data_IF_802378543127
#
_entry.id   IF_802378543127
#
_cell.length_a   1.000
_cell.length_b   1.000
_cell.length_c   1.000
_cell.angle_alpha   90.00
_cell.angle_beta   90.00
_cell.angle_gamma   90.00
#
_symmetry.space_group_name_H-M   'P 1'
#
loop_
_entity.id
_entity.type
_entity.pdbx_description
1 polymer ?
#
# COMPACT_ATOMS: atom_id res chain seq x y z
N UNK A 1 17.06 12.15 -3.07
CA UNK A 1 17.84 11.01 -2.41
C UNK A 1 16.98 10.75 -1.12
N UNK A 2 17.52 11.64 0.12
CA UNK A 2 16.99 11.14 1.14
C UNK A 2 16.21 10.86 1.61
N UNK A 3 15.16 11.56 0.86
CA UNK A 3 13.60 11.34 1.26
C UNK A 3 13.31 9.42 0.91
N UNK A 4 13.72 8.89 0.11
CA UNK A 4 13.49 7.80 -0.47
C UNK A 4 14.41 6.55 0.31
N UNK A 5 15.23 7.11 1.28
CA UNK A 5 15.73 5.94 2.78
C UNK A 5 15.23 6.73 3.68
N UNK A 6 14.43 7.95 4.12
CA UNK A 6 13.59 8.14 5.45
C UNK A 6 12.42 7.57 5.32
N UNK A 7 11.71 7.42 4.36
CA UNK A 7 10.48 7.77 3.91
C UNK A 7 9.54 6.38 4.69
N UNK A 8 10.70 5.16 4.29
CA UNK A 8 10.27 3.73 4.49
C UNK A 8 10.61 3.49 6.49
N UNK A 9 11.39 4.50 7.21
CA UNK A 9 11.49 4.47 8.39
C UNK A 9 10.27 5.27 9.49
N UNK A 10 9.58 6.40 8.40
CA UNK A 10 8.85 7.30 8.71
C UNK A 10 7.92 6.17 8.75
N UNK A 11 7.40 5.54 7.60
CA UNK A 11 6.46 4.61 7.52
C UNK A 11 6.08 3.77 8.45
N UNK A 12 6.92 3.02 8.61
CA UNK A 12 7.38 2.06 10.12
C UNK A 12 7.60 2.33 11.05
N UNK A 13 7.52 3.98 11.37
CA UNK A 13 7.85 4.50 13.03
C UNK A 13 5.87 4.75 12.75
N UNK A 14 4.91 5.24 12.39
CA UNK A 14 3.86 5.22 12.07
C UNK A 14 2.88 3.88 12.18
N UNK A 15 3.39 3.48 11.53
CA UNK A 15 2.75 1.99 11.04
C UNK A 15 3.31 1.12 12.73
N UNK A 16 3.95 1.39 12.88
CA UNK A 16 4.68 0.75 14.49
C UNK A 16 4.09 1.11 15.15
N UNK A 17 3.76 2.40 15.45
CA UNK A 17 2.99 3.17 16.71
C UNK A 17 1.79 3.02 16.38
N UNK A 18 0.88 3.23 15.76
CA UNK A 18 -0.97 2.28 15.49
C UNK A 18 -0.89 1.00 15.79
N UNK A 19 0.29 -0.10 15.26
CA UNK A 19 0.51 -1.55 15.60
C UNK A 19 0.05 -1.76 17.40
N UNK A 20 1.55 -0.74 17.78
CA UNK A 20 1.48 -0.96 19.26
C UNK A 20 0.24 -0.50 20.06
N UNK A 21 -0.15 0.85 19.58
CA UNK A 21 -1.45 1.20 20.10
C UNK A 21 -2.69 0.01 19.76
N UNK A 22 -2.71 -0.22 18.57
CA UNK A 22 -3.84 -1.29 18.58
C UNK A 22 -3.42 -3.05 19.48
N UNK A 23 -2.30 -3.06 19.50
CA UNK A 23 -1.59 -4.36 20.37
C UNK A 23 -2.25 -4.01 21.86
N UNK A 24 -1.87 -2.98 22.35
CA UNK A 24 -1.73 -2.71 23.68
C UNK A 24 -3.02 -2.42 24.33
N UNK A 25 -4.34 -1.99 23.24
CA UNK A 25 -5.18 -1.21 24.12
C UNK A 25 -6.26 -1.91 23.74
N UNK A 26 -6.57 -2.48 22.20
CA UNK A 26 -7.46 -3.44 22.18
C UNK A 26 -7.05 -5.19 22.11
N UNK A 27 -6.10 -5.47 21.71
CA UNK A 27 -5.81 -6.74 21.17
C UNK A 27 -5.49 -7.70 22.38
N UNK A 28 -5.11 -7.07 23.22
CA UNK A 28 -5.06 -7.77 24.92
C UNK A 28 -5.73 -7.45 25.62
N UNK A 29 -6.74 -6.50 25.08
CA UNK A 29 -8.15 -6.28 26.40
C UNK A 29 -9.28 -7.30 26.39
N UNK A 30 -9.84 -7.39 27.52
CA UNK A 30 -11.31 -8.77 27.35
C UNK A 30 -11.88 -8.28 26.60
N UNK A 31 -12.11 -9.47 26.58
CA UNK A 31 -13.61 -9.54 24.76
C UNK A 31 -14.52 -8.50 24.95
N UNK A 32 -15.28 -8.36 26.09
CA UNK A 32 -16.25 -7.32 26.09
C UNK A 32 -15.79 -6.23 26.14
N UNK A 33 -14.65 -5.82 27.30
CA UNK A 33 -13.80 -4.36 27.04
C UNK A 33 -13.53 -4.34 25.23
N UNK A 34 -12.77 -4.84 24.36
CA UNK A 34 -12.13 -4.85 23.57
C UNK A 34 -13.16 -4.18 22.30
N UNK A 35 -14.56 -4.87 22.21
CA UNK A 35 -15.03 -4.30 21.37
C UNK A 35 -15.35 -2.88 21.87
N UNK A 36 -15.23 -2.49 23.27
CA UNK A 36 -15.85 -0.99 23.67
C UNK A 36 -14.58 -0.68 22.89
N UNK A 37 -13.41 -0.54 23.35
CA UNK A 37 -11.93 0.52 22.63
C UNK A 37 -11.43 0.06 21.68
N UNK A 38 -12.25 -0.89 20.71
CA UNK A 38 -11.79 -0.76 19.37
C UNK A 38 -12.46 0.23 18.79
N UNK A 39 -13.89 0.32 19.44
CA UNK A 39 -14.73 1.64 18.98
C UNK A 39 -14.26 2.56 18.76
N UNK A 40 -13.42 3.49 20.49
CA UNK A 40 -13.01 4.04 20.48
C UNK A 40 -12.14 4.54 19.93
N UNK A 41 -11.36 3.44 19.46
CA UNK A 41 -9.57 3.59 19.07
C UNK A 41 -9.71 4.13 17.48
N UNK A 42 -10.88 3.62 16.93
CA UNK A 42 -11.09 3.66 15.53
C UNK A 42 -11.93 5.00 15.26
N UNK A 43 -12.27 5.87 16.13
CA UNK A 43 -13.25 6.23 15.80
C UNK A 43 -12.17 7.65 15.94
N UNK A 44 -10.79 7.89 17.15
CA UNK A 44 -10.34 8.93 17.56
C UNK A 44 -9.24 8.67 15.72
N UNK A 45 -8.70 7.34 15.66
CA UNK A 45 -8.29 7.35 14.02
C UNK A 45 -8.35 7.82 13.31
N UNK A 46 -9.86 7.74 12.58
CA UNK A 46 -11.00 8.02 11.75
C UNK A 46 -10.50 10.26 11.48
N UNK A 47 -10.86 10.18 13.21
CA UNK A 47 -10.84 11.83 12.94
C UNK A 47 -9.26 12.30 12.65
N UNK A 48 -8.68 11.82 13.15
CA UNK A 48 -7.08 12.40 13.33
C UNK A 48 -6.77 12.36 11.61
N UNK A 49 -6.92 10.99 11.01
CA UNK A 49 -6.52 10.51 9.82
C UNK A 49 -7.17 12.04 8.86
N UNK A 50 -8.99 11.98 8.84
CA UNK A 50 -9.80 12.59 8.78
C UNK A 50 -8.76 14.47 8.56
N UNK A 51 -8.26 14.68 9.85
CA UNK A 51 -8.28 16.13 10.31
C UNK A 51 -6.63 16.38 9.39
N UNK A 52 -5.56 15.22 9.56
CA UNK A 52 -4.72 15.71 8.63
C UNK A 52 -4.91 15.78 6.76
N UNK A 53 -5.89 14.64 6.60
CA UNK A 53 -6.41 14.79 5.24
C UNK A 53 -7.20 16.17 4.73
N UNK A 54 -8.19 16.77 5.96
CA UNK A 54 -8.67 18.39 5.68
C UNK A 54 -7.73 19.27 5.25
N UNK A 55 -6.76 19.33 6.59
CA UNK A 55 -5.35 20.28 6.34
C UNK A 55 -4.94 20.60 5.04
N UNK A 56 -4.08 19.23 4.72
CA UNK A 56 -4.01 19.15 3.27
C UNK A 56 -4.61 19.64 2.20
N UNK A 57 -5.71 19.22 2.05
CA UNK A 57 -6.92 19.55 0.93
C UNK A 57 -7.47 20.90 0.84
N UNK A 58 -7.29 21.87 2.47
CA UNK A 58 -7.53 23.07 2.52
C UNK A 58 -6.37 24.14 2.11
N UNK A 59 -5.05 23.90 2.81
CA UNK A 59 -4.01 24.07 1.97
C UNK A 59 -3.74 24.11 0.91
N UNK A 60 -4.10 23.71 -0.14
CA UNK A 60 -3.71 23.70 -1.18
C UNK A 60 -5.55 23.92 -2.15
N UNK A 61 -6.42 24.39 -1.71
CA UNK A 61 -7.52 24.83 -2.46
C UNK A 61 -7.69 25.98 -2.61
N UNK A 62 -7.79 26.86 -3.79
CA UNK A 62 -8.18 28.10 -4.04
C UNK A 62 -8.81 28.60 -2.98
N UNK A 63 -8.46 29.98 -2.31
CA UNK A 63 -9.07 30.50 -1.04
C UNK A 63 -9.37 32.31 -1.56
N UNK A 64 -10.23 32.69 -1.15
CA UNK A 64 -10.29 34.31 -1.84
C UNK A 64 -9.19 35.16 -0.59
N UNK A 65 -9.07 34.86 0.28
CA UNK A 65 -7.78 35.32 1.06
C UNK A 65 -7.29 34.48 2.27
N UNK A 66 -5.83 34.80 2.69
CA UNK A 66 -4.57 34.15 2.95
C UNK A 66 -5.25 34.13 4.55
N UNK A 67 -6.29 34.76 5.36
CA UNK A 67 -6.81 34.68 6.48
C UNK A 67 -7.80 33.87 6.38
N UNK A 68 -8.41 33.72 5.70
CA UNK A 68 -9.60 32.77 5.34
C UNK A 68 -9.28 31.39 5.17
N UNK A 69 -8.23 31.05 4.22
CA UNK A 69 -7.27 29.92 4.24
C UNK A 69 -7.20 29.42 5.82
N UNK A 70 -6.62 29.84 6.46
CA UNK A 70 -6.09 29.70 7.83
C UNK A 70 -7.22 29.23 8.78
N UNK A 71 -8.23 30.39 8.72
CA UNK A 71 -9.69 30.07 9.86
C UNK A 71 -10.44 29.15 9.04
N UNK A 72 -10.33 29.18 8.00
CA UNK A 72 -11.39 27.86 7.10
C UNK A 72 -10.41 26.65 7.56
N UNK A 73 -9.03 26.52 7.19
CA UNK A 73 -8.44 24.88 7.44
C UNK A 73 -8.65 24.44 9.11
N UNK A 74 -8.15 25.47 10.27
CA UNK A 74 -8.64 25.26 11.35
C UNK A 74 -9.66 24.94 11.71
N UNK A 75 -11.03 25.86 11.30
CA UNK A 75 -12.22 25.02 11.06
C UNK A 75 -12.83 23.83 11.21
N UNK A 76 -12.61 23.62 9.81
CA UNK A 76 -13.10 22.78 8.93
C UNK A 76 -11.93 21.34 9.59
N UNK A 77 -10.51 21.78 10.05
CA UNK A 77 -9.85 20.24 10.42
C UNK A 77 -10.60 19.85 11.85
N UNK A 78 -10.39 20.97 12.63
CA UNK A 78 -11.03 20.54 14.20
C UNK A 78 -12.33 19.56 14.22
N UNK A 79 -13.61 20.79 13.17
CA UNK A 79 -14.90 20.64 13.68
C UNK A 79 -15.51 19.36 12.55
N UNK A 80 -15.19 18.86 11.65
CA UNK A 80 -15.58 18.19 10.95
C UNK A 80 -15.09 16.53 11.23
N UNK A 81 -14.10 16.64 11.44
CA UNK A 81 -13.40 14.82 11.87
C UNK A 81 -13.88 14.65 13.46
N UNK A 82 -14.19 15.95 14.50
CA UNK A 82 -14.60 15.81 15.75
C UNK A 82 -15.67 14.94 15.54
N UNK A 83 -17.00 15.69 14.49
CA UNK A 83 -18.17 15.83 14.46
C UNK A 83 -18.05 13.67 13.62
N UNK A 84 -17.79 13.40 12.64
CA UNK A 84 -17.47 12.26 12.25
C UNK A 84 -17.18 11.55 13.26
N UNK A 85 -16.08 11.44 14.32
CA UNK A 85 -15.29 10.69 15.10
C UNK A 85 -16.60 10.28 16.06
N UNK A 86 -17.61 11.52 16.38
CA UNK A 86 -18.65 11.31 17.30
C UNK A 86 -19.79 10.42 16.70
N UNK A 87 -20.01 10.83 15.32
CA UNK A 87 -20.97 9.50 14.69
C UNK A 87 -20.23 8.53 14.50
N UNK A 88 -19.20 8.46 14.32
CA UNK A 88 -18.59 6.99 13.57
C UNK A 88 -18.83 6.42 15.18
N UNK A 89 -18.04 6.92 16.72
CA UNK A 89 -18.14 5.91 17.71
C UNK A 89 -19.65 5.70 18.45
N UNK A 90 -20.66 6.10 17.91
CA UNK A 90 -22.04 6.37 18.65
C UNK A 90 -23.00 5.55 17.76
N UNK A 91 -22.62 5.74 16.34
CA UNK A 91 -24.13 5.35 15.25
C UNK A 91 -23.32 4.38 14.43
N UNK A 92 -22.31 4.63 13.87
CA UNK A 92 -22.03 4.08 12.68
C UNK A 92 -21.46 2.71 13.42
N UNK A 93 -19.87 2.80 13.69
CA UNK A 93 -19.26 1.32 14.20
C UNK A 93 -20.05 0.77 15.19
N UNK A 94 -21.24 1.18 15.83
CA UNK A 94 -21.97 -0.46 16.28
C UNK A 94 -22.79 -0.89 15.76
N UNK A 95 -23.51 -0.30 14.73
CA UNK A 95 -23.91 -1.02 13.62
C UNK A 95 -23.23 -2.03 12.99
N UNK A 96 -22.17 -1.35 12.19
CA UNK A 96 -21.08 -2.29 11.55
C UNK A 96 -20.81 -3.00 12.24
N UNK A 97 -20.23 -3.24 13.43
CA UNK A 97 -19.79 -4.09 14.25
C UNK A 97 -20.68 -5.14 14.31
N UNK A 98 -21.61 -4.83 14.77
CA UNK A 98 -23.00 -5.32 15.26
C UNK A 98 -23.96 -6.35 13.90
N UNK A 99 -23.65 -6.00 12.89
CA UNK A 99 -24.09 -6.57 11.80
C UNK A 99 -22.97 -7.74 11.23
N UNK A 100 -21.57 -7.54 10.99
CA UNK A 100 -20.83 -7.74 10.36
C UNK A 100 -20.24 -8.96 11.37
N UNK A 101 -19.99 -8.80 13.24
CA UNK A 101 -19.33 -9.79 13.89
C UNK A 101 -20.36 -11.25 13.92
N UNK A 102 -21.57 -11.04 14.16
CA UNK A 102 -22.19 -12.39 13.99
C UNK A 102 -22.01 -13.05 13.22
N UNK A 103 -22.03 -13.06 11.54
CA UNK A 103 -22.27 -13.86 10.63
C UNK A 103 -20.62 -14.49 10.65
N UNK A 104 -19.63 -13.71 10.92
CA UNK A 104 -18.28 -14.14 10.84
C UNK A 104 -17.95 -15.54 11.64
N UNK A 105 -18.55 -14.81 13.39
CA UNK A 105 -17.93 -16.24 14.04
C UNK A 105 -18.95 -17.41 13.89
N UNK A 106 -20.01 -17.35 13.22
CA UNK A 106 -20.54 -18.92 12.35
C UNK A 106 -19.88 -19.39 11.66
N UNK A 107 -19.00 -19.14 10.58
CA UNK A 107 -18.06 -19.47 9.62
C UNK A 107 -17.25 -19.93 9.73
N UNK A 108 -16.26 -19.56 11.01
CA UNK A 108 -14.90 -20.01 11.78
C UNK A 108 -15.21 -20.08 13.37
N UNK A 109 -15.49 -21.01 13.93
CA UNK A 109 -14.98 -21.16 15.44
C UNK A 109 -14.95 -22.85 15.62
N UNK A 110 -13.21 -23.41 16.56
CA UNK A 110 -13.02 -23.12 17.70
C UNK A 110 -12.41 -22.14 18.29
N UNK A 111 -12.78 -22.07 19.50
CA UNK A 111 -12.09 -21.04 20.41
C UNK A 111 -10.33 -21.72 20.45
N UNK A 112 -9.70 -21.64 20.12
CA UNK A 112 -8.71 -21.24 20.40
C UNK A 112 -8.00 -20.24 21.51
N UNK A 113 -8.42 -21.19 23.13
CA UNK A 113 -7.90 -20.24 24.05
C UNK A 113 -6.26 -20.26 23.81
N UNK A 114 -5.45 -19.30 24.16
CA UNK A 114 -4.03 -19.01 23.84
C UNK A 114 -3.43 -20.23 24.82
N UNK A 115 -3.67 -21.22 23.70
CA UNK A 115 -2.16 -22.13 24.57
C UNK A 115 -0.70 -22.10 23.78
N UNK A 116 0.24 -22.18 24.70
CA UNK A 116 1.58 -21.90 24.78
C UNK A 116 2.14 -23.08 23.18
N UNK A 117 2.12 -22.90 22.06
CA UNK A 117 2.56 -23.44 21.35
C UNK A 117 3.78 -23.67 21.44
N UNK A 118 4.94 -24.07 21.61
CA UNK A 118 6.31 -23.89 21.48
C UNK A 118 6.38 -25.07 20.00
N UNK A 119 7.25 -24.52 18.89
CA UNK A 119 7.39 -25.58 18.02
C UNK A 119 8.31 -26.37 18.42
N UNK A 120 7.92 -27.53 18.58
CA UNK A 120 8.45 -29.03 19.10
C UNK A 120 8.94 -29.52 17.55
N UNK A 121 10.49 -29.63 17.87
CA UNK A 121 11.46 -30.19 16.80
C UNK A 121 10.77 -31.70 16.14
N UNK A 122 9.90 -31.42 14.78
CA UNK A 122 9.17 -32.47 14.52
C UNK A 122 10.15 -33.96 14.43
N UNK A 123 8.98 -34.64 15.41
CA UNK A 123 10.03 -35.99 15.08
C UNK A 123 9.45 -36.65 14.22
N UNK A 124 9.40 -37.74 13.19
CA UNK A 124 8.82 -38.23 12.07
C UNK A 124 8.13 -39.27 12.57
N UNK A 125 6.90 -39.55 12.82
CA UNK A 125 6.40 -40.90 12.87
C UNK A 125 4.92 -40.38 12.24
N UNK A 126 4.66 -41.84 11.11
CA UNK A 126 3.56 -42.46 10.81
C UNK A 126 2.29 -42.64 11.28
N UNK A 127 1.17 -42.89 10.46
CA UNK A 127 0.06 -43.23 11.03
C UNK A 127 -1.31 -42.66 11.97
N UNK A 128 -2.15 -42.00 11.61
CA UNK A 128 -2.98 -41.94 12.24
C UNK A 128 -4.37 -41.21 11.49
N UNK A 129 -5.28 -42.28 10.70
CA UNK A 129 -6.58 -41.78 9.83
C UNK A 129 -7.45 -41.45 11.32
N UNK A 130 -7.81 -40.06 11.16
CA UNK A 130 -9.30 -39.87 12.25
C UNK A 130 -11.00 -39.42 11.05
N UNK A 131 -11.73 -40.18 11.46
CA UNK A 131 -13.46 -40.29 10.63
C UNK A 131 -13.45 -39.25 11.27
N UNK A 132 -14.16 -38.53 10.52
CA UNK A 132 -15.24 -37.54 10.52
C UNK A 132 -16.42 -37.91 10.57
N UNK A 133 -17.39 -38.47 11.77
CA UNK A 133 -18.49 -38.50 12.03
C UNK A 133 -19.97 -37.10 11.83
N UNK A 134 -20.33 -37.35 10.82
CA UNK A 134 -21.71 -36.24 10.66
C UNK A 134 -22.57 -36.44 11.44
N UNK A 135 -23.02 -35.62 11.76
CA UNK A 135 -24.26 -35.16 12.92
C UNK A 135 -25.14 -34.45 12.38
N UNK A 136 -26.53 -34.78 11.48
CA UNK A 136 -27.10 -34.04 11.09
C UNK A 136 -27.99 -33.13 11.94
N UNK A 137 -28.37 -31.91 11.20
CA UNK A 137 -29.71 -31.40 11.78
C UNK A 137 -29.57 -29.99 10.64
N UNK A 138 -30.40 -30.78 9.13
CA UNK A 138 -31.16 -30.22 8.48
C UNK A 138 -31.85 -29.08 8.62
N UNK A 139 -32.49 -28.11 8.19
CA UNK A 139 -33.43 -27.03 7.84
C UNK A 139 -32.83 -25.49 8.22
N UNK A 140 -32.00 -24.68 6.93
CA UNK A 140 -32.28 -23.41 6.19
C UNK A 140 -31.05 -23.59 5.20
N UNK A 141 -31.88 -22.57 4.38
CA UNK A 141 -30.97 -21.99 3.36
C UNK A 141 -30.36 -23.01 2.33
N UNK A 142 -31.39 -23.09 1.12
CA UNK A 142 -31.19 -23.04 -0.18
C UNK A 142 -30.65 -22.02 -1.02
N UNK A 143 -29.78 -20.72 -0.40
CA UNK A 143 -29.34 -19.96 -1.40
C UNK A 143 -27.98 -19.34 -1.14
N UNK A 144 -26.96 -20.31 -0.45
CA UNK A 144 -25.58 -19.98 -0.74
C UNK A 144 -24.48 -20.34 -1.29
N UNK A 145 -25.48 -21.50 -2.17
CA UNK A 145 -24.37 -21.99 -3.64
C UNK A 145 -23.68 -21.13 -4.13
N UNK A 146 -23.75 -19.75 -4.48
CA UNK A 146 -23.38 -18.91 -5.58
C UNK A 146 -21.91 -18.11 -4.49
N UNK A 147 -21.82 -18.30 -3.28
CA UNK A 147 -20.75 -17.75 -2.64
C UNK A 147 -19.60 -18.90 -1.76
N UNK A 148 -20.50 -20.07 -1.78
CA UNK A 148 -19.66 -21.17 -1.93
C UNK A 148 -18.62 -21.67 -2.90
N UNK A 149 -19.22 -21.27 -3.95
CA UNK A 149 -17.98 -21.29 -5.38
C UNK A 149 -16.95 -20.06 -5.33
N UNK A 150 -17.72 -18.82 -5.09
CA UNK A 150 -16.56 -17.91 -4.89
C UNK A 150 -15.44 -17.80 -4.03
N UNK A 151 -15.92 -18.68 -2.26
CA UNK A 151 -15.27 -18.89 -1.52
C UNK A 151 -14.00 -20.04 -1.86
N UNK A 152 -14.60 -21.30 -2.78
CA UNK A 152 -13.36 -22.01 -3.33
C UNK A 152 -12.26 -21.70 -4.47
N UNK A 153 -12.82 -20.87 -5.11
CA UNK A 153 -12.19 -20.22 -5.99
C UNK A 153 -11.14 -19.38 -5.83
N UNK A 154 -11.38 -18.61 -4.08
CA UNK A 154 -10.59 -17.65 -2.92
C UNK A 154 -9.11 -18.72 -2.96
N UNK A 155 -9.74 -19.62 -2.59
CA UNK A 155 -8.79 -20.78 -1.81
C UNK A 155 -7.47 -21.22 -2.48
N UNK A 156 -7.98 -21.65 -4.45
CA UNK A 156 -7.25 -21.42 -4.97
C UNK A 156 -6.01 -20.16 -5.82
N UNK A 157 -6.23 -19.51 -5.06
CA UNK A 157 -5.06 -18.54 -5.29
C UNK A 157 -4.25 -18.32 -4.32
N UNK A 158 -4.24 -19.25 -2.76
CA UNK A 158 -3.57 -19.36 -1.72
C UNK A 158 -2.01 -19.59 -2.41
N UNK A 159 -0.87 -18.65 -2.29
CA UNK A 159 0.26 -18.91 -2.61
C UNK A 159 0.80 -19.98 -2.09
N UNK A 160 1.28 -20.95 -2.99
CA UNK A 160 2.23 -22.42 -2.17
C UNK A 160 3.17 -21.77 -1.03
N UNK A 161 2.66 -22.31 0.14
CA UNK A 161 3.25 -22.18 1.28
C UNK A 161 4.54 -22.76 1.34
N UNK A 162 5.83 -22.30 1.14
CA UNK A 162 6.99 -22.49 1.04
C UNK A 162 7.05 -23.03 2.89
N UNK A 163 7.80 -23.30 3.05
CA UNK A 163 8.10 -24.10 4.31
C UNK A 163 8.40 -23.08 5.23
N UNK A 164 9.35 -22.58 4.93
CA UNK A 164 10.13 -21.31 5.34
C UNK A 164 8.87 -19.78 5.36
N UNK A 165 7.52 -20.06 4.64
CA UNK A 165 6.87 -19.24 5.14
C UNK A 165 6.14 -19.41 6.05
N UNK A 166 5.40 -20.80 6.39
CA UNK A 166 4.90 -21.53 7.04
C UNK A 166 5.15 -21.13 8.54
N UNK A 167 6.71 -21.49 8.74
CA UNK A 167 7.41 -21.35 9.82
C UNK A 167 7.17 -19.26 10.33
N UNK A 168 7.54 -19.23 9.38
CA UNK A 168 7.67 -17.43 9.86
C UNK A 168 6.05 -16.93 10.42
N UNK A 169 5.13 -17.66 9.75
CA UNK A 169 3.79 -17.29 9.82
C UNK A 169 3.46 -18.29 11.31
N UNK A 170 4.09 -18.95 11.63
CA UNK A 170 4.10 -19.94 13.45
C UNK A 170 4.42 -18.99 14.38
N UNK A 171 5.30 -17.81 13.90
CA UNK A 171 5.92 -17.03 14.31
C UNK A 171 4.98 -15.75 15.11
N UNK A 172 4.01 -15.17 14.31
CA UNK A 172 3.43 -14.09 14.47
C UNK A 172 2.35 -14.32 15.60
N UNK A 173 2.08 -13.61 16.50
CA UNK A 173 0.96 -13.79 17.61
C UNK A 173 -0.53 -13.77 17.05
N UNK A 174 -1.42 -14.75 17.81
CA UNK A 174 -2.65 -15.29 16.83
C UNK A 174 -3.83 -14.17 18.14
N UNK A 175 -4.29 -13.41 17.56
CA UNK A 175 -5.66 -13.03 18.36
C UNK A 175 -7.44 -13.25 18.44
N UNK A 176 -7.97 -13.10 19.34
CA UNK A 176 -9.41 -12.91 19.06
C UNK A 176 -10.08 -12.95 17.39
N UNK A 177 -10.21 -13.85 17.17
CA UNK A 177 -11.46 -14.17 15.66
C UNK A 177 -12.10 -12.95 15.60
N UNK A 178 -13.05 -12.55 16.22
CA UNK A 178 -14.45 -11.35 16.45
C UNK A 178 -13.44 -10.06 16.37
N UNK A 179 -12.04 -9.90 17.22
CA UNK A 179 -12.32 -8.65 16.97
C UNK A 179 -11.06 -8.63 15.52
N UNK A 180 -10.33 -9.25 15.33
CA UNK A 180 -9.72 -9.65 13.75
C UNK A 180 -10.75 -9.37 12.74
N UNK A 181 -12.24 -10.20 12.85
CA UNK A 181 -13.08 -9.71 11.80
C UNK A 181 -13.63 -8.81 11.79
N UNK A 182 -13.76 -7.48 12.65
CA UNK A 182 -13.94 -6.34 12.74
C UNK A 182 -13.15 -5.42 11.64
N UNK A 183 -12.02 -6.11 12.03
CA UNK A 183 -10.50 -5.08 12.01
C UNK A 183 -10.70 -5.44 10.21
N UNK A 184 -10.98 -6.69 10.11
CA UNK A 184 -11.29 -7.31 8.11
C UNK A 184 -12.10 -6.00 7.34
N UNK A 185 -13.18 -5.51 7.98
CA UNK A 185 -13.79 -4.43 7.28
C UNK A 185 -13.23 -3.15 7.22
N UNK A 186 -12.61 -2.91 8.13
CA UNK A 186 -11.90 -1.16 8.64
C UNK A 186 -10.60 -1.81 7.71
N UNK A 187 -9.86 -2.70 7.34
CA UNK A 187 -8.66 -2.88 6.87
C UNK A 187 -9.10 -2.40 5.40
N UNK A 188 -10.09 -2.38 5.08
CA UNK A 188 -10.61 -2.25 3.01
C UNK A 188 -10.79 -0.88 3.10
N UNK A 189 -11.39 -0.26 4.30
CA UNK A 189 -11.29 1.44 4.30
C UNK A 189 -9.74 1.82 4.72
N UNK A 190 -9.03 1.45 5.41
CA UNK A 190 -7.70 2.13 5.24
C UNK A 190 -6.90 1.69 4.22
N UNK A 191 -6.96 0.09 3.33
CA UNK A 191 -6.34 0.11 1.62
C UNK A 191 -7.32 0.81 1.10
N UNK A 192 -8.28 1.43 0.95
CA UNK A 192 -8.81 2.59 0.22
C UNK A 192 -7.96 3.74 0.20
N UNK A 193 -8.08 4.14 1.64
CA UNK A 193 -7.38 5.74 1.99
C UNK A 193 -5.84 5.60 1.54
N UNK A 194 -4.98 4.47 1.65
CA UNK A 194 -3.83 4.11 0.86
C UNK A 194 -3.56 4.29 -0.41
N UNK A 195 -4.71 3.80 -1.36
CA UNK A 195 -5.02 3.64 -2.66
C UNK A 195 -5.13 5.06 -2.92
N UNK A 196 -5.67 6.24 -2.02
CA UNK A 196 -5.95 7.52 -2.65
C UNK A 196 -4.78 8.16 -2.46
N UNK A 197 -4.41 8.01 -0.98
CA UNK A 197 -2.27 8.66 -0.95
C UNK A 197 -1.52 8.55 -2.12
N UNK A 198 -1.75 6.96 -2.33
CA UNK A 198 -0.70 6.62 -3.49
C UNK A 198 -0.83 7.20 -4.60
N UNK A 199 -1.80 6.97 -4.91
CA UNK A 199 -2.33 7.66 -6.63
C UNK A 199 -2.09 9.23 -6.14
N UNK A 200 -2.61 9.99 -5.52
CA UNK A 200 -2.03 11.52 -5.46
C UNK A 200 -0.42 11.76 -5.79
N UNK A 201 0.12 11.01 -4.74
CA UNK A 201 1.85 11.15 -4.78
C UNK A 201 2.51 10.06 -6.60
N UNK A 202 1.74 9.58 -6.86
CA UNK A 202 2.44 8.37 -8.27
C UNK A 202 1.77 8.54 -9.34
N UNK A 203 0.73 9.69 -9.43
CA UNK A 203 0.34 10.41 -11.15
C UNK A 203 1.44 10.69 -11.33
N UNK A 204 1.94 11.72 -10.30
CA UNK A 204 3.10 12.49 -11.14
C UNK A 204 4.49 11.93 -11.81
N UNK A 205 4.47 10.50 -11.40
CA UNK A 205 5.53 10.35 -12.41
C UNK A 205 5.46 9.88 -13.25
N UNK A 206 4.34 9.74 -13.83
CA UNK A 206 3.57 9.10 -15.12
C UNK A 206 3.44 10.42 -15.83
N UNK A 207 2.77 11.34 -15.26
CA UNK A 207 2.28 12.51 -16.19
C UNK A 207 3.18 13.51 -16.26
N UNK A 208 4.28 13.72 -15.22
CA UNK A 208 5.20 14.85 -15.23
C UNK A 208 5.91 15.03 -16.58
N UNK A 209 6.76 13.94 -17.08
CA UNK A 209 7.48 14.20 -18.34
C UNK A 209 6.24 14.37 -19.43
N UNK A 210 5.12 14.08 -19.49
CA UNK A 210 3.88 14.21 -20.54
C UNK A 210 3.26 15.39 -20.71
N UNK A 211 3.06 16.36 -19.28
CA UNK A 211 3.23 17.71 -19.31
C UNK A 211 4.57 18.33 -19.89
N UNK A 212 5.18 18.41 -19.64
CA UNK A 212 6.48 18.80 -20.00
C UNK A 212 6.86 18.69 -21.44
N UNK A 213 6.23 17.63 -22.18
CA UNK A 213 6.03 17.41 -23.40
C UNK A 213 5.16 18.48 -24.32
N UNK A 214 3.88 18.56 -23.97
CA UNK A 214 2.20 19.00 -24.13
C UNK A 214 2.95 20.42 -24.05
N UNK A 215 3.74 21.05 -23.08
CA UNK A 215 4.24 22.50 -22.94
C UNK A 215 5.11 22.97 -23.99
N UNK A 216 6.46 22.12 -24.10
CA UNK A 216 7.40 22.72 -25.16
C UNK A 216 6.30 21.92 -26.48
N UNK A 217 5.57 21.82 -26.99
CA UNK A 217 5.15 22.04 -27.80
C UNK A 217 3.82 22.89 -28.06
N UNK A 218 3.10 23.20 -27.00
CA UNK A 218 2.68 24.84 -27.24
C UNK A 218 2.99 26.03 -27.05
N UNK A 219 4.34 26.02 -26.46
CA UNK A 219 5.00 27.02 -26.10
C UNK A 219 6.19 27.29 -26.10
N UNK A 220 6.79 26.21 -26.53
CA UNK A 220 8.32 26.26 -27.18
C UNK A 220 9.16 26.03 -26.18
N UNK A 221 8.90 26.45 -24.58
CA UNK A 221 10.02 26.27 -23.64
C UNK A 221 8.56 25.40 -22.29
N UNK A 222 9.70 24.49 -21.57
CA UNK A 222 9.31 24.47 -20.11
C UNK A 222 8.49 25.53 -19.00
N UNK A 223 7.62 26.28 -18.64
CA UNK A 223 7.28 26.78 -17.73
C UNK A 223 8.13 26.29 -16.30
N UNK A 224 8.41 27.07 -15.13
CA UNK A 224 8.63 26.68 -13.91
C UNK A 224 7.42 26.18 -13.05
N UNK A 225 5.96 27.03 -13.63
CA UNK A 225 4.96 26.32 -12.47
C UNK A 225 3.97 25.42 -13.44
N UNK A 226 4.27 24.42 -14.00
CA UNK A 226 3.74 23.88 -14.64
C UNK A 226 2.18 22.40 -14.05
N UNK A 227 1.11 23.64 -14.45
CA UNK A 227 -0.70 22.60 -14.18
C UNK A 227 -0.98 21.91 -14.83
N UNK A 228 -1.17 20.50 -14.78
CA UNK A 228 -1.46 19.20 -15.27
C UNK A 228 -2.51 19.88 -15.78
N UNK A 229 -2.79 19.55 -17.06
CA UNK A 229 -4.46 19.73 -17.55
C UNK A 229 -5.32 18.24 -17.46
N UNK A 230 -6.28 18.68 -16.25
CA UNK A 230 -7.33 17.85 -15.86
C UNK A 230 -7.30 16.56 -16.35
N UNK A 231 -8.05 16.52 -17.75
CA UNK A 231 -7.99 15.00 -18.82
C UNK A 231 -6.73 14.34 -18.62
N UNK A 232 -5.36 14.87 -18.54
CA UNK A 232 -4.01 13.90 -18.46
C UNK A 232 -3.38 13.76 -16.94
N UNK A 233 -4.20 14.42 -16.28
CA UNK A 233 -4.37 13.63 -14.44
C UNK A 233 -5.55 12.87 -14.84
N UNK A 234 -6.44 12.90 -15.18
CA UNK A 234 -7.37 11.25 -15.28
C UNK A 234 -6.86 10.37 -16.43
N UNK A 235 -6.39 10.74 -17.59
CA UNK A 235 -5.61 9.58 -18.11
C UNK A 235 -4.60 9.26 -17.13
N UNK A 236 -3.91 9.66 -16.66
CA UNK A 236 -2.48 9.09 -15.47
C UNK A 236 -3.25 8.36 -14.55
N UNK A 237 -4.67 8.52 -13.90
CA UNK A 237 -5.65 7.57 -12.67
C UNK A 237 -5.87 6.42 -13.61
N UNK A 238 -6.47 6.54 -14.64
CA UNK A 238 -6.44 5.38 -15.26
C UNK A 238 -6.01 4.54 -16.07
N UNK A 239 -4.49 4.73 -16.25
CA UNK A 239 -3.33 4.02 -16.41
C UNK A 239 -3.14 3.15 -14.80
N UNK A 240 -2.98 4.33 -13.99
CA UNK A 240 -2.99 2.97 -12.55
C UNK A 240 -3.98 1.85 -12.58
N UNK A 241 -5.01 2.47 -12.61
CA UNK A 241 -5.95 1.30 -12.63
C UNK A 241 -6.20 0.09 -13.18
N UNK A 242 -5.69 0.24 -14.73
CA UNK A 242 -5.78 -0.56 -15.55
C UNK A 242 -4.40 -2.13 -15.35
N UNK A 243 -2.99 -0.94 -14.81
CA UNK A 243 -2.12 -1.57 -13.89
C UNK A 243 -1.87 -2.24 -13.20
N UNK A 244 -2.66 -2.04 -12.34
CA UNK A 244 -3.17 -2.94 -10.89
C UNK A 244 -4.24 -3.67 -11.26
N UNK A 245 -5.17 -3.80 -12.32
CA UNK A 245 -5.98 -4.21 -12.46
C UNK A 245 -5.00 -5.79 -13.26
N UNK A 246 -4.51 -5.65 -14.07
CA UNK A 246 -4.02 -6.61 -15.26
C UNK A 246 -2.19 -7.44 -14.19
N UNK A 247 -1.75 -6.49 -13.24
CA UNK A 247 -0.63 -7.00 -13.00
C UNK A 247 -0.21 -6.53 -11.60
N UNK A 248 -1.37 -5.93 -10.85
CA UNK A 248 -1.20 -6.13 -9.33
C UNK A 248 -1.12 -6.97 -8.69
N UNK A 249 -1.85 -8.63 -8.95
CA UNK A 249 -1.43 -9.73 -8.25
C UNK A 249 -0.26 -9.93 -8.28
N UNK A 250 1.06 -10.06 -8.74
CA UNK A 250 2.31 -10.54 -8.67
C UNK A 250 2.76 -9.90 -7.46
N UNK A 251 2.60 -8.40 -7.46
CA UNK A 251 3.32 -7.61 -6.27
C UNK A 251 2.64 -7.94 -5.50
N UNK A 252 1.10 -7.70 -5.08
CA UNK A 252 0.45 -8.05 -3.85
C UNK A 252 0.99 -9.57 -3.40
N UNK A 253 0.86 -10.57 -4.18
CA UNK A 253 1.53 -11.91 -3.62
C UNK A 253 2.37 -12.21 -2.71
N UNK A 254 3.44 -11.30 -3.76
CA UNK A 254 5.52 -11.48 -2.74
C UNK A 254 4.73 -10.87 -1.70
N UNK A 255 4.34 -9.41 -1.39
CA UNK A 255 4.00 -8.69 -0.25
C UNK A 255 3.36 -9.19 0.72
N UNK A 256 2.15 -9.75 0.77
CA UNK A 256 0.81 -9.85 1.37
C UNK A 256 0.62 -11.40 2.16
N UNK A 257 2.19 -11.83 2.60
CA UNK A 257 1.96 -12.60 3.62
C UNK A 257 3.12 -13.58 3.35
N UNK A 258 4.78 -13.16 2.34
CA UNK A 258 5.89 -13.61 2.15
C UNK A 258 6.63 -13.14 3.26
N UNK A 259 6.57 -11.28 3.58
CA UNK A 259 7.62 -10.77 3.96
C UNK A 259 6.91 -11.10 5.47
N UNK A 260 5.97 -10.89 6.33
CA UNK A 260 5.68 -10.91 7.87
C UNK A 260 4.04 -11.77 7.23
N UNK A 261 3.25 -12.23 8.72
CA UNK A 261 2.05 -12.69 8.78
C UNK A 261 1.56 -11.34 8.46
N UNK A 262 0.82 -11.06 8.02
CA UNK A 262 -0.39 -9.91 7.92
C UNK A 262 -1.63 -10.78 8.30
N UNK A 263 -1.84 -10.12 9.51
CA UNK A 263 -3.59 -10.49 9.97
C UNK A 263 -4.60 -8.51 9.40
N UNK A 264 -5.65 -8.84 9.71
CA UNK A 264 -6.06 -7.61 9.49
C UNK A 264 -5.81 -6.50 10.38
N UNK A 265 -5.58 -6.64 11.54
CA UNK A 265 -5.30 -5.53 12.79
C UNK A 265 -3.81 -5.34 12.29
N UNK A 266 -2.97 -6.07 11.68
CA UNK A 266 -1.44 -5.40 11.01
C UNK A 266 -1.79 -4.74 10.06
N UNK A 267 -2.73 -5.42 8.70
CA UNK A 267 -2.95 -4.25 7.25
C UNK A 267 -3.61 -3.41 7.76
N UNK A 268 -4.58 -3.41 8.67
CA UNK A 268 -4.78 -2.19 8.95
C UNK A 268 -3.53 -1.30 9.60
N UNK A 269 -2.52 -1.77 9.94
CA UNK A 269 -2.15 -0.83 10.94
C UNK A 269 -0.59 -0.50 9.54
N UNK A 270 -0.37 -1.09 9.06
CA UNK A 270 0.46 -1.05 7.71
C UNK A 270 -0.24 0.35 6.83
N UNK A 271 -1.14 -0.04 5.99
CA UNK A 271 -1.80 0.63 5.48
C UNK A 271 -2.08 2.22 5.73
N UNK A 272 -2.88 2.40 6.93
CA UNK A 272 -2.89 3.41 7.37
C UNK A 272 -1.62 4.58 7.57
N UNK A 273 -0.66 3.52 8.70
CA UNK A 273 0.87 4.13 8.74
C UNK A 273 1.39 4.93 7.27
N UNK A 274 1.47 3.88 6.23
CA UNK A 274 2.23 4.04 4.83
C UNK A 274 1.31 5.00 4.01
N UNK A 275 -0.08 5.03 4.26
CA UNK A 275 -1.10 6.09 3.81
C UNK A 275 -0.62 7.36 4.46
N UNK A 276 -0.32 7.63 5.82
CA UNK A 276 0.02 8.52 6.45
C UNK A 276 1.48 9.30 5.82
N UNK A 277 2.36 8.35 6.14
CA UNK A 277 3.99 8.94 5.38
C UNK A 277 3.48 9.24 3.95
N UNK A 278 3.02 9.06 3.22
CA UNK A 278 2.92 9.11 1.70
C UNK A 278 2.16 10.58 1.63
N UNK A 279 0.87 10.72 1.99
CA UNK A 279 0.26 11.63 2.68
C UNK A 279 1.24 13.26 2.75
N UNK A 280 1.97 13.25 4.14
CA UNK A 280 2.78 13.46 5.04
C UNK A 280 4.24 13.81 3.35
N UNK A 281 4.64 13.33 2.57
CA UNK A 281 5.62 13.25 1.51
C UNK A 281 4.58 14.29 0.81
N UNK A 282 3.82 13.91 0.09
CA UNK A 282 2.90 14.75 -1.03
C UNK A 282 2.75 16.35 -0.54
N UNK A 283 2.85 16.27 1.13
CA UNK A 283 2.80 17.97 1.39
C UNK A 283 3.92 18.15 1.58
N UNK A 284 5.11 17.82 1.73
CA UNK A 284 6.11 18.43 1.58
C UNK A 284 6.80 18.64 0.15
N UNK A 285 5.56 18.19 -0.84
CA UNK A 285 6.39 18.21 -2.29
C UNK A 285 7.43 16.86 -2.30
N UNK A 286 7.52 15.97 -1.65
CA UNK A 286 8.75 15.21 -2.05
C UNK A 286 8.98 13.96 -2.70
N UNK A 287 9.75 13.99 -3.73
CA UNK A 287 9.16 12.31 -4.14
C UNK A 287 9.61 11.46 -3.31
N UNK A 288 8.89 10.26 -3.02
CA UNK A 288 9.23 9.21 -2.32
C UNK A 288 8.53 7.85 -3.05
N UNK A 289 9.10 7.05 -2.55
CA UNK A 289 8.45 5.21 -3.23
C UNK A 289 7.62 5.23 -1.84
N UNK A 290 6.80 4.95 -2.74
CA UNK A 290 5.08 4.36 -1.58
C UNK A 290 5.50 3.12 -1.42
N UNK A 291 6.08 1.81 -2.63
CA UNK A 291 6.05 0.41 -2.30
C UNK A 291 7.78 0.21 -1.24
N UNK A 292 8.71 1.49 -1.28
CA UNK A 292 9.65 1.16 0.38
C UNK A 292 8.83 1.67 1.46
N UNK A 293 7.86 2.70 1.32
CA UNK A 293 7.05 3.27 2.39
C UNK A 293 6.20 1.62 3.35
N UNK A 294 5.80 1.22 2.56
CA UNK A 294 4.96 0.40 2.64
C UNK A 294 6.04 -1.32 3.11
N UNK A 295 6.92 -1.28 2.30
CA UNK A 295 7.48 -2.12 2.77
C UNK A 295 8.32 -1.83 4.28
N UNK A 296 8.58 -0.90 4.61
CA UNK A 296 9.15 -0.52 6.08
C UNK A 296 8.20 -1.05 6.78
N UNK A 297 6.67 0.19 6.61
CA UNK A 297 5.49 -0.16 7.66
C UNK A 297 5.44 -1.70 7.81
N UNK A 298 5.32 -2.61 7.29
CA UNK A 298 5.61 -4.41 7.27
C UNK A 298 6.59 -4.70 7.72
N UNK A 299 7.90 -4.31 7.86
CA UNK A 299 9.05 -4.70 8.74
C UNK A 299 9.02 -4.70 9.98
N UNK A 300 8.55 -3.05 10.19
CA UNK A 300 7.82 -2.34 11.57
C UNK A 300 7.15 -3.16 12.51
N UNK A 301 5.75 -3.68 11.58
CA UNK A 301 4.86 -4.26 12.25
C UNK A 301 5.18 -5.73 12.98
N UNK A 302 6.12 -6.54 11.70
CA UNK A 302 6.50 -7.93 11.50
C UNK A 302 7.71 -8.01 13.08
N UNK A 303 8.02 -6.57 12.73
CA UNK A 303 9.09 -6.54 14.21
C UNK A 303 8.49 -6.75 15.68
N UNK A 304 7.35 -6.24 15.67
CA UNK A 304 6.53 -5.91 16.72
C UNK A 304 5.70 -7.46 17.27
N UNK A 305 6.29 -8.16 16.63
CA UNK A 305 5.70 -9.71 17.40
C UNK A 305 6.42 -10.11 18.25
N UNK A 306 5.75 -10.99 19.56
CA UNK A 306 6.91 -11.27 20.38
C UNK A 306 7.82 -12.01 20.11
N UNK A 307 8.45 -12.78 19.22
CA UNK A 307 9.64 -13.65 18.36
C UNK A 307 10.23 -12.41 17.59
N UNK A 308 9.76 -11.12 17.65
CA UNK A 308 10.70 -9.98 17.00
C UNK A 308 11.19 -10.47 15.07
N UNK A 309 12.80 -10.37 15.70
CA UNK A 309 13.31 -10.42 13.93
C UNK A 309 12.58 -12.24 13.15
N UNK A 310 12.36 -13.13 13.92
CA UNK A 310 11.82 -14.12 13.25
C UNK A 310 11.01 -14.15 12.82
N UNK A 311 9.62 -13.25 13.24
CA UNK A 311 8.51 -12.77 12.09
C UNK A 311 8.57 -11.90 11.01
N UNK A 312 9.93 -12.04 10.73
CA UNK A 312 10.59 -11.30 9.21
C UNK A 312 10.81 -12.35 8.37
N UNK A 313 10.92 -12.28 7.34
CA UNK A 313 11.86 -13.24 6.30
C UNK A 313 13.21 -11.90 5.58
N UNK A 314 14.31 -11.78 6.20
CA UNK A 314 15.44 -10.80 5.71
C UNK A 314 15.51 -11.47 4.46
N UNK A 315 15.50 -12.36 4.25
CA UNK A 315 16.17 -13.28 2.83
C UNK A 315 15.23 -13.11 1.39
N UNK A 316 13.64 -12.38 1.70
CA UNK A 316 13.18 -11.74 1.00
C UNK A 316 13.36 -10.06 0.98
N UNK A 317 13.64 -9.49 2.11
CA UNK A 317 13.87 -8.00 2.61
C UNK A 317 15.30 -7.64 1.89
N UNK A 318 16.31 -8.67 1.66
CA UNK A 318 17.47 -8.38 0.63
C UNK A 318 17.22 -8.45 -1.01
N UNK A 319 16.49 -9.30 -1.28
CA UNK A 319 16.44 -9.35 -2.51
C UNK A 319 15.01 -7.91 -3.55
N UNK A 320 14.24 -7.86 -2.53
CA UNK A 320 13.16 -6.71 -2.58
C UNK A 320 14.58 -5.26 -2.57
N UNK A 321 15.38 -4.98 -1.60
CA UNK A 321 16.15 -3.91 -1.69
C UNK A 321 17.88 -4.30 -2.32
N UNK A 322 17.69 -5.23 -2.76
CA UNK A 322 18.80 -5.56 -4.18
C UNK A 322 18.36 -5.24 -5.34
N UNK A 323 16.18 -5.32 -5.25
CA UNK A 323 16.05 -5.27 -6.86
C UNK A 323 15.89 -3.31 -7.32
N UNK A 324 15.51 -2.91 -6.05
CA UNK A 324 15.88 -1.29 -5.86
C UNK A 324 16.83 -0.92 -6.46
N UNK A 325 18.33 -1.15 -5.89
CA UNK A 325 19.64 -0.72 -6.77
C UNK A 325 19.82 -0.92 -7.66
N UNK A 326 19.13 -2.04 -8.22
CA UNK A 326 19.79 -2.59 -9.47
C UNK A 326 18.61 -1.55 -10.49
N UNK A 327 16.98 -1.34 -9.83
CA UNK A 327 16.04 -0.35 -11.23
C UNK A 327 16.70 0.81 -11.65
N UNK A 328 17.49 1.58 -10.42
CA UNK A 328 17.60 2.80 -10.53
C UNK A 328 18.81 2.77 -11.92
N UNK A 329 20.09 2.29 -12.12
CA UNK A 329 20.69 2.04 -13.08
C UNK A 329 20.49 1.86 -14.23
N UNK A 330 19.41 0.58 -14.21
CA UNK A 330 18.87 0.01 -15.42
C UNK A 330 17.86 1.02 -16.23
N UNK A 331 17.15 1.80 -15.33
CA UNK A 331 15.80 2.71 -15.86
C UNK A 331 17.09 4.09 -16.73
N UNK A 332 17.97 3.91 -16.14
CA UNK A 332 18.70 5.38 -16.72
C UNK A 332 19.50 5.15 -17.39
N UNK A 333 20.32 3.85 -17.91
CA UNK A 333 20.62 3.55 -18.95
C UNK A 333 20.04 2.63 -19.97
N UNK A 334 18.43 2.74 -19.85
CA UNK A 334 17.62 1.96 -20.96
C UNK A 334 17.55 3.52 -21.41
N UNK A 335 16.83 4.51 -20.66
CA UNK A 335 16.32 5.93 -21.05
C UNK A 335 18.07 6.44 -22.02
N UNK A 336 18.86 6.71 -21.37
CA UNK A 336 19.88 7.06 -22.25
C UNK A 336 19.77 6.20 -23.50
N UNK A 337 20.01 5.14 -23.57
CA UNK A 337 20.06 4.20 -24.66
C UNK A 337 18.81 4.70 -25.79
N UNK A 338 17.32 4.39 -24.97
CA UNK A 338 16.30 5.45 -26.09
C UNK A 338 17.13 6.57 -26.72
N UNK A 339 17.53 7.35 -25.77
CA UNK A 339 17.58 8.67 -26.48
C UNK A 339 18.40 8.79 -27.40
N UNK A 340 19.96 7.83 -27.10
CA UNK A 340 20.88 8.17 -28.09
C UNK A 340 20.30 7.01 -29.83
N UNK A 341 19.11 6.17 -29.78
CA UNK A 341 18.93 5.71 -30.22
C UNK A 341 17.68 6.69 -31.20
N UNK A 342 17.11 7.31 -30.84
CA UNK A 342 15.69 8.31 -31.01
C UNK A 342 16.75 9.81 -32.28
N UNK A 343 17.87 10.11 -30.97
CA UNK A 343 18.51 11.17 -31.18
C UNK A 343 19.05 11.54 -33.32
N UNK A 344 19.95 10.48 -33.75
CA UNK A 344 19.74 10.74 -35.04
C UNK A 344 18.51 10.45 -36.12
N UNK A 345 17.29 9.97 -35.37
CA UNK A 345 16.10 9.74 -36.23
C UNK A 345 15.18 11.09 -36.28
N UNK A 346 15.74 11.93 -35.23
CA UNK A 346 14.84 13.12 -34.93
C UNK A 346 15.75 14.40 -35.60
N UNK A 347 17.32 13.92 -35.48
CA UNK A 347 17.73 14.96 -36.57
C UNK A 347 17.58 14.96 -38.06
N UNK A 348 17.06 13.45 -38.71
CA UNK A 348 17.12 13.32 -39.82
C UNK A 348 16.00 14.01 -40.33
N UNK A 349 14.82 14.12 -39.45
CA UNK A 349 13.46 14.54 -39.93
C UNK A 349 13.51 16.29 -39.73
N UNK A 350 14.86 17.05 -38.99
CA UNK A 350 15.00 18.70 -39.12
C UNK A 350 16.00 18.42 -40.35
N UNK A 351 16.95 18.09 -40.57
CA UNK A 351 17.52 18.32 -41.40
C UNK A 351 17.54 17.76 -42.99
N UNK A 352 16.39 17.09 -43.19
CA UNK A 352 15.97 16.18 -44.58
C UNK A 352 17.61 15.18 -44.67
N UNK A 353 17.18 14.08 -45.17
CA UNK A 353 18.24 12.97 -45.39
C UNK A 353 19.52 13.42 -45.40
N UNK A 354 19.46 14.38 -47.11
CA UNK A 354 21.10 14.26 -47.45
C UNK A 354 22.13 14.99 -46.74
N UNK A 355 21.21 15.99 -45.88
CA UNK A 355 22.59 16.82 -45.07
C UNK A 355 22.68 15.63 -43.99
N UNK A 356 21.55 14.98 -43.37
CA UNK A 356 22.01 14.43 -42.17
C UNK A 356 23.53 13.04 -42.73
N UNK A 357 23.35 12.30 -43.59
CA UNK A 357 24.19 11.51 -44.16
C UNK A 357 25.67 12.37 -44.83
N UNK A 358 25.60 13.60 -44.89
CA UNK A 358 27.00 14.39 -45.00
C UNK A 358 27.33 14.41 -43.72
N UNK A 359 26.44 15.01 -42.76
CA UNK A 359 27.60 14.95 -41.29
C UNK A 359 27.92 13.51 -40.33
N UNK A 360 27.11 12.75 -40.76
CA UNK A 360 27.55 11.53 -40.21
C UNK A 360 28.63 10.64 -40.91
N UNK A 361 28.73 10.86 -41.91
CA UNK A 361 29.63 10.19 -42.86
C UNK A 361 30.87 11.58 -43.50
N UNK A 362 30.64 12.92 -43.30
CA UNK A 362 31.72 13.91 -43.32
C UNK A 362 32.75 13.55 -42.16
N UNK A 363 32.54 13.45 -40.97
CA UNK A 363 33.07 13.16 -39.94
C UNK A 363 33.75 11.64 -39.93
N UNK A 364 33.75 10.89 -40.84
CA UNK A 364 34.80 9.97 -40.93
C UNK A 364 35.91 10.45 -41.92
N UNK A 365 35.33 11.50 -42.99
CA UNK A 365 36.85 12.40 -43.67
C UNK A 365 37.49 12.81 -42.40
N UNK A 366 37.53 13.56 -41.46
CA UNK A 366 38.28 14.03 -40.81
C UNK A 366 38.90 13.17 -39.54
N UNK A 367 38.63 12.01 -39.12
CA UNK A 367 39.28 10.80 -38.64
C UNK A 367 40.32 9.99 -39.64
N UNK A 368 39.84 10.51 -41.22
CA UNK A 368 41.02 10.04 -41.54
C UNK A 368 42.18 11.16 -42.44
N UNK A 369 41.99 12.20 -42.17
CA UNK A 369 42.92 13.33 -42.10
C UNK A 369 43.45 13.48 -41.09
N UNK A 370 43.12 12.54 -39.79
CA UNK A 370 44.33 12.55 -38.45
C UNK A 370 45.12 11.37 -38.06
N UNK A 371 45.13 10.26 -39.23
CA UNK A 371 45.98 9.46 -39.49
C UNK A 371 46.82 8.86 -40.42
N UNK A 372 46.69 9.91 -41.86
CA UNK A 372 47.70 10.39 -42.56
C UNK A 372 48.27 11.73 -42.84
#
# INVERSE_FOLDING_TARGET
MLSWVISPLVAGAFSGIIYAITRAYVLRADPDQAIRRQRLFVALLISIILAVTIVFVCIRSPWPSEDFRLAGTILFSTMLPLAVGVVAYYWLLPRVFHNYAPSYIDVKTPLVHAEQHHPRRRERSSDTRLVIRSTSSSERFASTNSMAESAADASEMAPVENEETADLHAYADQYSGLIEANFELLQVLSASYLAFSHGAQDVSNAIGPVTAILDVYRGGSVEVDITPPIWLMALGGAGICTGLFFFGHYVMSTLGGNLTKITPSRGFSVELGTGLAVLLASFLKLPISSTHCAVGAVVAVGLLNRQGTKAVSWSLLWKVVGSWIVTLPTAGLLSAGFYAALRPVVAAVELGPAEMLLRCFGNCSALLDTYA
#
